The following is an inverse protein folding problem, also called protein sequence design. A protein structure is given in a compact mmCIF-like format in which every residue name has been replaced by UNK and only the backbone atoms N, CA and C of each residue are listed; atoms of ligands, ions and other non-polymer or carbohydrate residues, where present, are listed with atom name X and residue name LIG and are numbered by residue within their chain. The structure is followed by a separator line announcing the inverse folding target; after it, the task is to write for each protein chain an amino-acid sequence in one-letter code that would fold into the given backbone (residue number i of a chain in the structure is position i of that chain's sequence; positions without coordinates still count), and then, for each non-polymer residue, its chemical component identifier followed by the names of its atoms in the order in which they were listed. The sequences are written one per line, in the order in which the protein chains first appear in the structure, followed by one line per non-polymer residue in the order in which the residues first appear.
data_IF_323765763651
#
_entry.id   IF_323765763651
#
_cell.length_a   1.000
_cell.length_b   1.000
_cell.length_c   1.000
_cell.angle_alpha   90.00
_cell.angle_beta   90.00
_cell.angle_gamma   90.00
#
_symmetry.space_group_name_H-M   'P 1'
#
loop_
_entity.id
_entity.type
_entity.pdbx_description
1 polymer ?
#
# COMPACT_ATOMS: atom_id res chain seq x y z
N UNK A 1 -2.71 -12.87 10.51
CA UNK A 1 -2.35 -13.97 9.86
C UNK A 1 -1.23 -13.24 8.95
N UNK A 2 0.27 -13.50 8.84
CA UNK A 2 1.15 -12.64 8.00
C UNK A 2 1.29 -13.95 7.11
N UNK A 3 1.36 -13.41 5.36
CA UNK A 3 1.29 -14.46 4.70
C UNK A 3 2.43 -14.55 3.90
N UNK A 4 3.39 -15.29 4.11
CA UNK A 4 4.80 -15.50 3.66
C UNK A 4 4.21 -17.13 2.51
N UNK A 5 5.48 -17.01 1.90
CA UNK A 5 5.57 -18.13 0.77
C UNK A 5 4.14 -18.80 -0.30
N UNK A 6 3.39 -16.84 -0.29
CA UNK A 6 2.30 -17.29 -1.63
C UNK A 6 2.74 -17.01 -2.81
N UNK A 7 2.96 -17.87 -3.75
CA UNK A 7 3.55 -17.86 -5.26
C UNK A 7 2.05 -17.03 -6.09
N UNK A 8 2.63 -16.01 -6.51
CA UNK A 8 1.62 -15.43 -7.25
C UNK A 8 1.31 -15.63 -8.76
N UNK A 9 0.07 -15.23 -9.33
CA UNK A 9 0.20 -15.19 -10.88
C UNK A 9 0.95 -14.36 -11.50
N UNK A 10 1.60 -14.85 -12.54
CA UNK A 10 2.41 -14.44 -13.44
C UNK A 10 2.10 -12.48 -14.63
N UNK A 11 0.81 -13.01 -13.90
CA UNK A 11 0.19 -11.27 -14.79
C UNK A 11 -0.40 -10.70 -13.47
N UNK A 12 0.34 -10.76 -12.21
CA UNK A 12 -0.10 -10.19 -11.00
C UNK A 12 0.32 -8.66 -11.47
N UNK A 13 0.02 -7.52 -10.72
CA UNK A 13 0.27 -6.10 -10.20
C UNK A 13 0.06 -5.98 -9.03
N UNK A 14 1.33 -5.85 -8.59
CA UNK A 14 1.38 -4.66 -7.08
C UNK A 14 1.07 -3.39 -7.00
N UNK A 15 -0.02 -2.97 -6.99
CA UNK A 15 -0.56 -1.32 -6.80
C UNK A 15 -0.21 -0.62 -5.19
N UNK A 16 0.37 0.27 -5.20
CA UNK A 16 1.04 0.71 -3.95
C UNK A 16 0.45 2.36 -4.01
N UNK A 17 -0.28 3.10 -2.52
CA UNK A 17 -0.88 3.97 -3.10
C UNK A 17 -0.56 4.59 -1.77
N UNK A 18 0.33 5.81 -1.85
CA UNK A 18 0.13 6.83 -0.43
C UNK A 18 -1.13 7.41 -0.63
N UNK A 19 -1.72 7.73 0.53
CA UNK A 19 -2.92 8.32 0.51
C UNK A 19 -3.23 9.16 2.17
N UNK A 20 -3.61 10.30 1.49
CA UNK A 20 -3.84 11.03 2.82
C UNK A 20 -4.94 10.19 3.56
N UNK A 21 -4.98 10.53 4.74
CA UNK A 21 -5.99 10.01 5.88
C UNK A 21 -6.96 10.52 6.55
N UNK A 22 -8.22 10.02 6.87
CA UNK A 22 -9.52 11.01 7.16
C UNK A 22 -9.02 11.13 8.46
N UNK A 23 -10.00 11.43 9.34
CA UNK A 23 -9.90 11.64 10.95
C UNK A 23 -9.91 10.18 11.96
N UNK A 24 -11.13 9.12 10.70
CA UNK A 24 -11.26 8.02 11.18
C UNK A 24 -9.97 7.17 10.58
N UNK A 25 -9.22 7.49 9.71
CA UNK A 25 -7.84 6.88 9.36
C UNK A 25 -8.28 6.01 8.51
N UNK A 26 -9.00 6.49 7.31
CA UNK A 26 -9.56 6.48 5.86
C UNK A 26 -9.02 6.81 4.85
N UNK A 27 -8.95 6.12 3.61
CA UNK A 27 -7.99 7.06 2.81
C UNK A 27 -8.98 8.15 2.01
N UNK A 28 -8.43 9.02 2.23
CA UNK A 28 -9.39 10.41 1.50
C UNK A 28 -9.33 10.78 -0.12
N UNK A 29 -7.40 10.93 -0.51
CA UNK A 29 -6.85 11.21 -1.38
C UNK A 29 -6.07 10.63 -1.99
N UNK A 30 -5.62 9.93 -3.04
CA UNK A 30 -4.23 9.66 -3.45
C UNK A 30 -3.21 10.92 -3.29
N UNK A 31 -2.35 10.89 -3.24
CA UNK A 31 -1.15 11.20 -3.27
C UNK A 31 0.01 11.04 -4.40
N UNK A 32 -0.05 9.25 -4.31
CA UNK A 32 1.21 9.00 -4.93
C UNK A 32 0.68 7.62 -4.91
N UNK A 33 0.38 6.77 -6.58
CA UNK A 33 0.39 5.81 -6.92
C UNK A 33 1.51 5.04 -7.75
N UNK A 34 2.05 3.89 -7.44
CA UNK A 34 3.02 3.24 -8.52
C UNK A 34 2.58 1.97 -8.34
N UNK A 35 2.40 1.04 -9.59
CA UNK A 35 2.32 -0.18 -9.80
C UNK A 35 3.92 -0.84 -10.42
N UNK A 36 3.69 -1.91 -9.78
CA UNK A 36 4.61 -3.07 -10.07
C UNK A 36 4.47 -4.39 -10.99
N UNK A 37 4.92 -4.74 -11.61
CA UNK A 37 4.72 -5.44 -12.66
C UNK A 37 5.19 -6.95 -12.31
N UNK A 38 4.36 -7.74 -12.38
CA UNK A 38 4.65 -8.59 -12.44
C UNK A 38 5.47 -9.38 -11.05
N UNK A 39 5.32 -9.32 -9.94
CA UNK A 39 5.18 -9.76 -8.42
C UNK A 39 5.85 -11.09 -8.40
N UNK A 40 6.84 -12.09 -8.39
CA UNK A 40 6.39 -13.30 -8.03
C UNK A 40 6.06 -14.06 -7.12
N UNK A 41 6.77 -13.50 -5.71
CA UNK A 41 5.97 -13.85 -4.66
C UNK A 41 6.26 -12.92 -3.30
N UNK A 42 5.32 -13.41 -2.25
CA UNK A 42 5.67 -12.21 -0.93
C UNK A 42 6.55 -13.00 0.30
N UNK A 43 7.71 -12.03 0.84
CA UNK A 43 7.79 -10.30 1.07
C UNK A 43 7.65 -9.71 -0.67
N UNK A 44 7.56 -8.69 -0.40
CA UNK A 44 7.80 -7.80 -1.37
C UNK A 44 8.54 -6.36 -0.81
N UNK A 45 9.99 -6.16 -1.45
CA UNK A 45 10.37 -5.04 -1.44
C UNK A 45 9.60 -3.99 -2.06
N UNK A 46 9.39 -2.69 -1.81
CA UNK A 46 8.76 -1.42 -2.22
C UNK A 46 9.88 0.25 -1.93
N UNK A 47 9.11 0.71 -2.97
CA UNK A 47 10.06 2.04 -2.79
C UNK A 47 8.86 3.00 -3.17
N UNK A 48 7.97 4.07 -2.62
CA UNK A 48 7.55 5.14 -3.40
C UNK A 48 7.91 6.37 -3.18
N UNK A 49 8.08 7.35 -4.14
CA UNK A 49 8.93 8.30 -4.56
C UNK A 49 7.69 9.28 -4.01
N UNK A 50 7.82 10.43 -3.42
CA UNK A 50 6.93 11.89 -2.88
C UNK A 50 7.40 13.11 -3.32
N UNK A 51 6.41 13.76 -3.39
CA UNK A 51 7.30 15.21 -3.28
C UNK A 51 7.28 16.04 -2.04
N UNK A 52 8.06 15.95 -0.90
CA UNK A 52 8.09 16.14 0.40
C UNK A 52 7.39 17.57 0.61
N UNK A 53 7.12 19.07 -0.39
CA UNK A 53 5.79 18.95 -0.29
C UNK A 53 4.72 19.11 -0.57
N UNK A 54 4.32 18.41 -1.10
CA UNK A 54 2.88 17.68 -0.95
C UNK A 54 2.24 17.13 0.28
N UNK A 55 3.55 17.17 1.49
CA UNK A 55 3.11 16.56 2.43
C UNK A 55 2.74 17.59 3.43
N UNK A 56 1.47 17.90 4.00
CA UNK A 56 1.38 18.70 5.37
C UNK A 56 1.54 18.02 6.74
N UNK A 57 2.42 18.35 7.16
CA UNK A 57 2.78 17.55 8.37
C UNK A 57 1.42 17.89 9.50
N UNK A 58 0.31 18.63 9.60
CA UNK A 58 -0.84 18.38 10.35
C UNK A 58 -1.62 17.22 9.35
N UNK A 59 -1.72 16.96 8.30
CA UNK A 59 -2.55 15.81 8.01
C UNK A 59 -1.57 14.63 8.30
N UNK A 60 -3.02 13.42 8.20
CA UNK A 60 -2.47 12.23 7.96
C UNK A 60 -2.14 11.13 6.95
N UNK A 61 -1.14 10.41 6.73
CA UNK A 61 -0.92 9.95 5.92
C UNK A 61 -0.60 8.21 6.24
N UNK A 62 -1.12 7.37 4.61
CA UNK A 62 -1.00 5.81 5.27
C UNK A 62 -1.08 5.28 4.03
N UNK A 63 -0.48 4.23 3.73
CA UNK A 63 -0.31 3.07 2.92
C UNK A 63 -1.11 2.36 2.19
N UNK A 64 -1.70 1.99 1.22
CA UNK A 64 -2.55 1.19 0.59
C UNK A 64 -2.01 0.00 0.04
N UNK A 65 -2.21 -1.15 0.00
CA UNK A 65 -1.41 -2.16 -0.73
C UNK A 65 -2.61 -3.02 -1.34
N UNK A 66 -2.47 -3.73 -2.80
CA UNK A 66 -3.29 -4.20 -3.68
C UNK A 66 -2.67 -5.14 -4.42
N UNK A 67 -2.54 -6.41 -4.75
CA UNK A 67 -2.36 -7.46 -5.65
C UNK A 67 -3.54 -7.63 -6.54
N UNK A 68 -3.40 -6.88 -7.60
CA UNK A 68 -4.10 -7.70 -8.82
C UNK A 68 -3.84 -8.71 -9.79
N UNK A 69 -4.69 -9.47 -10.08
CA UNK A 69 -4.42 -10.44 -11.15
C UNK A 69 -5.88 -10.85 -12.22
N UNK A 70 -5.72 -10.47 -13.94
CA UNK A 70 -6.51 -10.65 -14.87
C UNK A 70 -7.97 -9.88 -14.14
N UNK A 71 -7.51 -8.65 -13.44
CA UNK A 71 -8.71 -7.68 -13.74
C UNK A 71 -9.15 -7.58 -12.71
N UNK A 72 -8.66 -8.79 -11.11
CA UNK A 72 -9.38 -8.88 -10.10
C UNK A 72 -8.52 -8.81 -8.96
N UNK A 73 -8.90 -8.10 -7.63
CA UNK A 73 -8.05 -7.93 -6.58
C UNK A 73 -7.88 -9.26 -5.68
N UNK A 74 -6.88 -9.49 -5.91
CA UNK A 74 -6.48 -11.08 -5.15
C UNK A 74 -6.53 -10.49 -3.19
N UNK A 75 -5.30 -9.52 -2.99
CA UNK A 75 -5.16 -9.14 -1.89
C UNK A 75 -5.10 -8.02 -1.31
N UNK A 76 -5.53 -7.46 -0.92
CA UNK A 76 -5.53 -5.63 -0.09
C UNK A 76 -5.37 -5.97 1.20
N UNK A 77 -4.49 -4.52 1.22
CA UNK A 77 -4.81 -4.21 3.05
C UNK A 77 -6.49 -3.73 3.23
N UNK A 78 -6.65 -4.01 5.01
CA UNK A 78 -7.61 -3.93 5.15
C UNK A 78 -8.15 -2.31 5.18
N UNK A 79 -7.10 -1.81 6.02
CA UNK A 79 -7.20 -0.37 6.13
C UNK A 79 -5.98 0.70 5.43
N UNK A 80 -5.54 1.94 5.33
CA UNK A 80 -4.45 2.16 5.35
C UNK A 80 -3.32 2.12 6.45
N UNK A 81 -1.93 1.89 5.94
CA UNK A 81 -1.01 1.59 7.27
C UNK A 81 -0.30 3.06 7.45
N UNK A 82 -0.59 3.62 8.50
CA UNK A 82 0.15 5.06 8.52
C UNK A 82 1.27 4.80 8.20
N UNK A 83 2.02 6.50 7.79
CA UNK A 83 3.62 6.82 7.54
C UNK A 83 3.67 8.06 7.57
N UNK A 84 4.61 8.65 7.95
CA UNK A 84 5.33 9.67 7.46
C UNK A 84 4.96 10.66 8.38
N UNK A 85 3.79 11.49 9.08
CA UNK A 85 4.01 12.04 10.04
C UNK A 85 3.06 11.61 11.39
N UNK A 86 2.49 12.42 12.00
CA UNK A 86 2.25 12.05 13.51
C UNK A 86 3.19 11.35 14.21
N UNK A 87 4.37 11.40 13.83
CA UNK A 87 5.14 10.04 14.74
C UNK A 87 5.18 8.85 13.89
N UNK A 88 4.73 8.73 12.74
CA UNK A 88 4.46 7.35 11.98
C UNK A 88 5.84 7.37 11.07
N UNK A 89 6.93 5.91 11.07
CA UNK A 89 7.56 6.27 10.58
C UNK A 89 7.60 6.08 9.38
N UNK A 90 8.64 6.88 7.91
CA UNK A 90 9.06 6.53 6.80
C UNK A 90 9.09 5.09 6.00
N UNK A 91 9.14 4.21 6.96
CA UNK A 91 9.61 2.67 6.39
C UNK A 91 8.62 1.74 7.37
N UNK A 92 7.56 0.79 6.56
CA UNK A 92 6.74 0.05 7.36
C UNK A 92 6.44 -1.48 6.32
N UNK A 93 6.29 -1.89 7.17
CA UNK A 93 5.92 -3.41 6.63
C UNK A 93 4.37 -3.44 6.83
N UNK A 94 3.70 -4.15 5.17
CA UNK A 94 2.43 -3.88 5.15
C UNK A 94 2.08 -5.17 5.12
N UNK A 95 1.43 -5.72 5.49
CA UNK A 95 0.35 -6.53 5.46
C UNK A 95 -1.18 -6.68 4.71
N UNK A 96 -0.95 -7.44 3.99
CA UNK A 96 -2.19 -7.60 2.66
C UNK A 96 -2.83 -8.96 3.34
N UNK A 97 -4.43 -8.78 2.90
CA UNK A 97 -4.82 -10.38 3.24
C UNK A 97 -6.23 -10.49 2.16
N UNK A 98 -6.39 -11.74 1.83
CA UNK A 98 -6.96 -11.85 0.80
C UNK A 98 -8.64 -11.37 0.40
N UNK A 99 -9.24 -10.84 -0.56
CA UNK A 99 -10.04 -10.50 -0.81
C UNK A 99 -11.07 -11.71 -0.65
N UNK A 100 -12.46 -11.47 -0.40
CA UNK A 100 -13.31 -12.40 -0.33
C UNK A 100 -14.20 -12.60 -1.62
#
# INVERSE_FOLDING_TARGET
MYITNVQLPPEAVFELKLVELTREGMAAKVIVEENYARPVSMPLEFFIRHDPKAIDRNLGYGMEARIVAGGRVLFNTTRPVPVLTRGNPGSVEIVVVPVR
#
